data_IF_767115403827
#
_entry.id   IF_767115403827
#
_cell.length_a   1.000
_cell.length_b   1.000
_cell.length_c   1.000
_cell.angle_alpha   90.00
_cell.angle_beta   90.00
_cell.angle_gamma   90.00
#
_symmetry.space_group_name_H-M   'P 1'
#
loop_
_entity.id
_entity.type
_entity.pdbx_description
1 polymer ?
#
# COMPACT_ATOMS: atom_id res chain seq x y z
N UNK A 1 14.69 16.40 -13.06
CA UNK A 1 13.76 16.69 -13.95
C UNK A 1 13.39 15.37 -14.24
N UNK A 2 12.17 14.89 -13.46
CA UNK A 2 11.41 13.27 -13.37
C UNK A 2 11.44 13.00 -15.19
N UNK A 3 11.36 11.89 -15.43
CA UNK A 3 10.84 11.87 -16.51
C UNK A 3 9.94 10.73 -16.27
N UNK A 4 8.56 11.31 -16.97
CA UNK A 4 7.30 10.25 -17.06
C UNK A 4 7.09 9.78 -18.64
N UNK A 5 6.62 8.29 -17.81
CA UNK A 5 5.69 7.90 -19.12
C UNK A 5 4.53 7.19 -18.73
N UNK A 6 3.23 7.38 -19.68
CA UNK A 6 2.03 6.77 -18.90
C UNK A 6 1.56 5.11 -19.69
N UNK A 7 1.35 4.44 -18.79
CA UNK A 7 1.11 3.56 -19.04
C UNK A 7 -0.59 3.34 -20.01
N UNK A 8 -0.90 2.48 -20.26
CA UNK A 8 -2.02 2.13 -21.12
C UNK A 8 -3.37 2.48 -20.42
N UNK A 9 -3.17 2.42 -18.92
CA UNK A 9 -4.71 2.84 -18.01
C UNK A 9 -4.45 4.41 -17.40
N UNK A 10 -3.90 5.20 -18.24
CA UNK A 10 -3.21 6.59 -17.79
C UNK A 10 -2.88 6.91 -16.35
N UNK A 11 -2.09 5.97 -15.96
CA UNK A 11 -1.26 5.86 -14.29
C UNK A 11 0.13 6.82 -14.90
N UNK A 12 0.58 7.17 -14.03
CA UNK A 12 2.16 7.77 -14.53
C UNK A 12 2.93 6.48 -13.92
N UNK A 13 3.67 6.44 -15.08
CA UNK A 13 4.98 5.28 -14.26
C UNK A 13 5.77 6.65 -14.30
N UNK A 14 6.36 6.97 -12.94
CA UNK A 14 7.40 7.80 -12.18
C UNK A 14 9.14 6.87 -12.62
N UNK A 15 9.80 7.67 -13.48
CA UNK A 15 10.81 7.78 -13.77
C UNK A 15 12.00 8.34 -12.90
N UNK A 16 12.83 7.33 -11.78
CA UNK A 16 13.61 8.17 -10.78
C UNK A 16 14.98 8.46 -11.28
N UNK A 17 15.21 9.54 -11.10
CA UNK A 17 16.81 10.32 -11.67
C UNK A 17 17.55 9.35 -11.34
N UNK A 18 17.68 7.85 -10.93
CA UNK A 18 18.69 7.50 -11.03
C UNK A 18 19.76 6.80 -11.80
N UNK A 19 21.20 6.53 -12.10
CA UNK A 19 21.79 5.79 -12.58
C UNK A 19 21.91 4.20 -12.58
N UNK A 20 22.85 3.96 -13.32
CA UNK A 20 23.01 2.30 -13.21
C UNK A 20 23.40 1.91 -11.81
N UNK A 21 24.25 2.85 -11.57
CA UNK A 21 25.31 2.41 -10.45
C UNK A 21 24.86 3.49 -9.05
N UNK A 22 23.74 3.96 -8.98
CA UNK A 22 22.95 4.50 -7.80
C UNK A 22 22.56 3.44 -7.43
N UNK A 23 22.48 3.64 -5.69
CA UNK A 23 21.77 2.60 -5.05
C UNK A 23 20.13 3.41 -4.76
N UNK A 24 20.75 4.93 -4.14
CA UNK A 24 19.55 5.55 -3.64
C UNK A 24 19.10 7.08 -4.14
N UNK A 25 18.09 7.77 -4.09
CA UNK A 25 17.94 8.81 -4.76
C UNK A 25 16.80 9.42 -3.06
N UNK A 26 17.07 10.68 -3.00
CA UNK A 26 16.79 11.54 -1.64
C UNK A 26 15.90 12.93 -2.26
N UNK A 27 14.95 13.02 -1.92
CA UNK A 27 14.53 14.45 -2.10
C UNK A 27 14.10 15.05 -0.81
N UNK A 28 14.57 16.15 -1.06
CA UNK A 28 14.32 16.68 0.85
C UNK A 28 13.19 18.28 -0.17
N UNK A 29 12.16 18.65 0.72
CA UNK A 29 11.42 19.28 0.16
C UNK A 29 10.62 19.85 0.46
N UNK A 30 10.52 21.43 0.69
CA UNK A 30 9.39 22.39 1.10
C UNK A 30 8.53 23.09 0.01
N UNK A 31 7.13 22.40 0.60
CA UNK A 31 5.91 22.39 -0.90
C UNK A 31 4.68 23.27 0.21
N UNK A 32 4.29 24.49 -1.02
CA UNK A 32 3.07 24.92 -0.06
C UNK A 32 1.80 24.26 -0.64
N UNK A 33 1.71 23.51 -1.49
CA UNK A 33 1.18 22.42 -2.06
C UNK A 33 1.63 21.44 -2.97
N UNK A 34 0.64 20.39 -2.71
CA UNK A 34 0.91 18.93 -3.38
C UNK A 34 0.21 19.33 -4.64
N UNK A 35 0.93 19.19 -5.75
CA UNK A 35 0.27 18.58 -7.17
C UNK A 35 0.68 17.57 -7.92
N UNK A 36 1.62 16.63 -7.26
CA UNK A 36 2.08 15.21 -8.09
C UNK A 36 0.62 14.23 -8.90
N UNK A 37 0.71 14.01 -9.75
CA UNK A 37 -0.40 12.96 -10.03
C UNK A 37 -0.06 11.72 -9.16
N UNK A 38 -1.50 10.89 -9.58
CA UNK A 38 -1.86 9.14 -9.11
C UNK A 38 -0.30 8.77 -9.89
N UNK A 39 0.78 7.81 -9.20
CA UNK A 39 1.66 7.67 -10.18
C UNK A 39 2.15 5.89 -9.64
N UNK A 40 3.50 5.58 -9.99
CA UNK A 40 3.86 4.02 -9.27
C UNK A 40 5.59 4.25 -10.43
N UNK A 41 6.28 3.61 -9.62
CA UNK A 41 7.35 3.62 -9.88
C UNK A 41 7.88 1.92 -9.44
N UNK A 42 9.30 1.41 -9.49
CA UNK A 42 9.85 -0.33 -9.51
C UNK A 42 10.42 0.21 -8.12
N UNK A 43 11.15 1.37 -7.80
CA UNK A 43 11.80 1.56 -6.60
C UNK A 43 11.07 1.22 -5.30
N UNK A 44 11.99 0.79 -4.25
CA UNK A 44 11.45 0.97 -2.89
C UNK A 44 11.07 2.40 -2.64
N UNK A 45 9.93 2.62 -1.90
CA UNK A 45 10.00 4.24 -1.22
C UNK A 45 9.63 4.42 0.01
N UNK A 46 10.83 5.36 0.91
CA UNK A 46 9.90 5.73 2.30
C UNK A 46 9.67 6.84 1.56
N UNK A 47 8.58 7.32 2.87
CA UNK A 47 8.04 8.83 2.03
C UNK A 47 7.76 9.73 3.54
N UNK A 48 8.48 9.87 3.87
CA UNK A 48 8.00 11.08 5.13
C UNK A 48 7.42 12.48 4.72
N UNK A 49 5.90 13.05 5.51
CA UNK A 49 5.74 14.07 5.60
C UNK A 49 5.83 14.80 7.01
N UNK A 50 5.95 16.01 7.21
CA UNK A 50 6.08 16.77 7.98
C UNK A 50 5.09 18.22 7.85
N UNK A 51 4.11 18.59 8.59
CA UNK A 51 3.51 19.97 8.82
C UNK A 51 2.61 19.68 7.54
N UNK A 52 1.80 18.39 7.44
CA UNK A 52 1.19 17.23 6.24
C UNK A 52 -0.53 17.30 6.82
N UNK A 53 -1.00 18.20 7.91
CA UNK A 53 -2.28 17.87 8.71
C UNK A 53 -3.42 18.20 7.73
N UNK A 54 -4.45 17.19 6.83
CA UNK A 54 -5.13 17.03 5.82
C UNK A 54 -4.83 16.77 5.21
N UNK A 55 -3.46 16.83 4.86
CA UNK A 55 -3.15 16.03 3.15
C UNK A 55 -4.07 15.14 2.84
N UNK A 56 -4.40 14.75 1.26
CA UNK A 56 -4.83 13.56 0.96
C UNK A 56 -4.22 12.68 0.70
N UNK A 57 -3.70 11.16 1.28
CA UNK A 57 -3.15 10.38 0.65
C UNK A 57 -3.93 8.89 0.28
N UNK A 58 -3.14 8.72 -0.77
CA UNK A 58 -3.75 7.76 -1.76
C UNK A 58 -2.86 6.41 -1.82
N UNK A 59 -3.14 5.43 -1.05
CA UNK A 59 -1.62 4.08 -1.70
C UNK A 59 -2.39 2.81 -1.62
N UNK A 60 -2.61 2.20 -3.05
CA UNK A 60 -3.80 1.47 -3.60
C UNK A 60 -4.91 1.74 -3.17
N UNK A 61 -5.94 0.76 -2.22
CA UNK A 61 -7.34 1.01 -2.26
C UNK A 61 -7.33 1.95 -1.29
N UNK A 62 -6.17 2.58 -0.79
CA UNK A 62 -6.59 3.40 0.52
C UNK A 62 -6.87 4.87 0.03
N UNK A 63 -7.51 5.67 0.95
CA UNK A 63 -7.70 6.82 0.64
C UNK A 63 -7.89 7.38 2.39
N UNK A 64 -7.01 8.44 2.66
CA UNK A 64 -7.07 8.30 4.06
C UNK A 64 -6.45 10.35 3.85
N UNK A 65 -6.85 11.65 4.64
CA UNK A 65 -6.37 12.33 5.52
C UNK A 65 -5.39 12.46 6.44
N UNK A 66 -4.13 12.64 6.13
CA UNK A 66 -2.46 12.30 7.48
C UNK A 66 -3.29 12.70 8.27
N UNK A 67 -2.42 13.11 9.66
CA UNK A 67 -2.08 13.22 10.86
C UNK A 67 -0.57 14.96 10.28
N UNK A 68 -0.27 15.45 11.37
CA UNK A 68 1.03 16.38 11.04
C UNK A 68 2.23 15.28 10.77
N UNK A 69 2.24 14.71 11.23
CA UNK A 69 3.36 13.25 10.54
C UNK A 69 2.85 12.31 9.89
N UNK A 70 2.98 12.03 8.41
CA UNK A 70 3.41 10.96 8.33
C UNK A 70 4.75 9.84 7.91
N UNK A 71 4.59 8.68 7.55
CA UNK A 71 5.57 7.71 7.01
C UNK A 71 5.36 7.03 6.58
N UNK A 72 5.32 6.16 5.62
CA UNK A 72 4.89 4.77 4.60
C UNK A 72 6.05 4.81 4.29
N UNK A 73 6.14 3.30 3.76
CA UNK A 73 6.94 2.67 3.17
C UNK A 73 6.45 1.66 1.95
N UNK A 74 6.66 1.78 0.75
CA UNK A 74 6.25 1.20 -0.26
C UNK A 74 7.49 0.10 -1.22
N UNK A 75 6.92 -0.94 -1.32
CA UNK A 75 8.27 -2.11 -1.87
C UNK A 75 7.79 -2.80 -3.10
N UNK A 76 6.32 -2.31 -3.41
CA UNK A 76 5.79 -2.88 -4.58
C UNK A 76 5.64 -1.87 -5.80
N UNK A 77 6.20 -2.25 -6.87
CA UNK A 77 6.47 -2.10 -8.61
C UNK A 77 5.13 -1.12 -8.94
N UNK A 78 3.59 -1.88 -8.70
CA UNK A 78 2.39 -1.57 -8.98
C UNK A 78 1.54 -1.23 -7.92
N UNK A 79 1.73 -0.89 -6.75
CA UNK A 79 1.18 -0.28 -5.71
C UNK A 79 1.19 1.66 -6.42
N UNK A 80 -0.09 1.89 -6.49
CA UNK A 80 -0.28 3.34 -7.25
C UNK A 80 -0.53 3.94 -6.10
N UNK A 81 0.22 4.86 -5.84
CA UNK A 81 0.18 6.01 -4.55
C UNK A 81 0.36 7.86 -5.05
N UNK A 82 -0.03 8.80 -4.14
CA UNK A 82 0.26 9.92 -4.32
C UNK A 82 -0.07 10.34 -2.96
N UNK A 83 0.51 11.72 -2.56
CA UNK A 83 -0.20 12.71 -1.84
C UNK A 83 -0.88 13.77 -2.50
N UNK A 84 -1.36 14.19 -2.18
CA UNK A 84 -2.52 15.83 -2.57
C UNK A 84 -3.18 16.55 -1.42
N UNK A 85 -2.88 17.73 -1.99
CA UNK A 85 -2.99 18.90 -1.06
C UNK A 85 -4.50 18.35 -0.34
N UNK A 86 -6.09 17.44 -0.75
CA UNK A 86 -6.70 17.58 0.41
C UNK A 86 -7.50 18.36 1.00
N UNK A 87 -7.15 18.60 2.44
CA UNK A 87 -8.01 19.58 3.32
C UNK A 87 -6.86 20.66 3.80
N UNK A 88 -5.76 20.01 3.66
CA UNK A 88 -4.12 20.99 4.04
C UNK A 88 -4.29 21.95 3.82
N UNK A 89 -3.99 22.99 5.00
CA UNK A 89 -3.73 24.77 4.57
C UNK A 89 -2.41 25.21 4.69
N UNK A 90 -1.54 24.24 5.48
CA UNK A 90 -0.21 24.65 5.21
C UNK A 90 0.78 24.87 3.93
N UNK A 91 1.35 25.94 4.09
CA UNK A 91 1.81 26.71 3.42
C UNK A 91 3.84 26.23 2.85
N UNK A 92 4.13 25.52 4.21
CA UNK A 92 5.22 24.45 4.29
C UNK A 92 5.37 23.13 5.35
N UNK A 93 4.84 22.55 3.57
CA UNK A 93 4.70 21.39 3.82
C UNK A 93 6.05 20.66 3.99
N UNK A 94 6.87 19.80 4.83
CA UNK A 94 8.19 19.55 4.66
C UNK A 94 8.16 17.87 4.12
N UNK A 95 8.66 17.46 3.19
CA UNK A 95 8.73 16.16 2.60
C UNK A 95 10.52 15.73 2.39
N UNK A 96 10.24 14.59 3.21
CA UNK A 96 11.69 13.84 2.76
C UNK A 96 10.92 12.36 1.87
N UNK A 97 11.88 12.35 0.48
CA UNK A 97 10.87 11.07 -0.31
C UNK A 97 12.73 10.13 -0.95
N UNK A 98 12.70 8.64 -0.31
CA UNK A 98 13.77 8.30 -0.17
C UNK A 98 13.34 7.04 -0.99
N UNK A 99 13.71 7.02 -2.59
CA UNK A 99 13.85 6.04 -3.24
C UNK A 99 14.84 5.01 -3.08
N UNK A 100 15.04 3.67 -3.55
CA UNK A 100 16.72 3.01 -3.24
C UNK A 100 16.07 1.70 -3.86
N UNK A 101 17.00 0.71 -4.34
CA UNK A 101 16.86 -0.04 -5.30
C UNK A 101 16.96 -1.08 -4.02
N UNK A 102 16.99 -2.45 -3.88
CA UNK A 102 17.43 -3.77 -3.12
C UNK A 102 18.30 -4.74 -3.60
N UNK A 103 18.48 -5.07 -5.03
CA UNK A 103 19.31 -5.74 -5.61
C UNK A 103 20.46 -5.23 -5.65
N UNK A 104 20.70 -4.28 -4.95
CA UNK A 104 22.17 -3.42 -5.65
C UNK A 104 23.46 -4.73 -4.37
N UNK A 105 23.10 -4.74 -3.98
CA UNK A 105 24.02 -5.84 -2.61
C UNK A 105 23.64 -7.55 -3.94
N UNK A 106 24.62 -7.92 -4.11
CA UNK A 106 24.69 -8.80 -4.99
C UNK A 106 24.89 -10.00 -3.91
N UNK A 107 23.34 -11.04 -3.56
CA UNK A 107 23.59 -11.53 -2.72
C UNK A 107 22.21 -11.69 -1.84
N UNK A 108 21.93 -12.91 -1.33
CA UNK A 108 20.28 -12.81 -0.46
C UNK A 108 20.77 -12.05 1.09
N UNK A 109 21.13 -10.65 1.14
CA UNK A 109 21.76 -10.82 2.34
C UNK A 109 20.46 -10.16 3.43
N UNK A 110 19.40 -9.78 2.63
CA UNK A 110 18.14 -9.77 3.36
C UNK A 110 17.19 -11.31 3.81
N UNK A 111 17.90 -12.30 3.25
CA UNK A 111 17.43 -13.35 3.84
C UNK A 111 18.17 -13.82 5.31
N UNK A 112 19.51 -13.25 5.14
CA UNK A 112 20.16 -13.63 6.51
C UNK A 112 19.64 -13.15 8.29
N UNK A 113 19.75 -14.02 8.51
CA UNK A 113 19.10 -13.28 10.21
C UNK A 113 18.89 -12.11 10.69
N UNK A 114 20.39 -11.45 10.41
CA UNK A 114 20.54 -10.13 11.24
C UNK A 114 19.24 -8.97 9.98
N UNK A 115 18.53 -9.13 9.13
CA UNK A 115 17.95 -8.40 8.42
C UNK A 115 16.73 -9.10 8.18
N UNK A 116 16.45 -10.11 8.73
CA UNK A 116 15.06 -10.49 8.82
C UNK A 116 13.82 -9.82 9.15
N UNK A 117 14.01 -8.78 10.24
CA UNK A 117 13.00 -7.73 10.60
C UNK A 117 12.80 -7.17 9.46
N UNK A 118 13.74 -6.72 8.59
CA UNK A 118 13.53 -5.90 7.79
C UNK A 118 13.03 -6.48 6.39
N UNK A 119 13.37 -8.07 6.25
CA UNK A 119 12.59 -8.47 5.34
C UNK A 119 11.43 -8.77 5.28
N UNK A 120 10.87 -8.88 6.42
CA UNK A 120 9.53 -9.20 6.81
C UNK A 120 8.76 -7.61 6.81
N UNK A 121 9.16 -7.01 7.05
CA UNK A 121 8.81 -5.25 6.85
C UNK A 121 8.56 -5.00 5.22
N UNK A 122 9.57 -5.62 4.97
CA UNK A 122 9.31 -5.60 2.85
C UNK A 122 8.32 -6.41 2.49
N UNK A 123 8.03 -7.12 3.01
CA UNK A 123 6.79 -8.38 2.47
C UNK A 123 5.40 -7.14 3.48
N UNK A 124 5.05 -6.66 3.70
CA UNK A 124 4.03 -6.10 4.02
C UNK A 124 4.40 -4.96 3.59
N UNK A 125 5.08 -3.91 3.78
CA UNK A 125 4.85 -2.54 2.76
C UNK A 125 5.31 -3.46 0.72
N UNK A 126 4.65 -4.18 0.33
CA UNK A 126 4.20 -4.55 -0.62
C UNK A 126 2.80 -3.66 -1.06
N UNK A 127 2.14 -3.89 0.27
CA UNK A 127 0.94 -3.15 0.26
C UNK A 127 0.85 -1.54 0.91
N UNK A 128 1.98 -0.83 1.06
CA UNK A 128 1.99 0.29 1.68
C UNK A 128 1.84 0.45 3.18
N UNK A 129 3.06 0.30 3.79
CA UNK A 129 2.80 0.10 5.04
C UNK A 129 3.12 1.68 6.11
N UNK A 130 2.55 1.78 6.70
CA UNK A 130 2.05 2.89 7.61
C UNK A 130 2.22 3.32 8.84
N UNK A 131 3.59 3.70 9.11
CA UNK A 131 3.83 3.39 10.28
C UNK A 131 3.27 4.49 11.52
N UNK A 132 3.06 4.32 12.83
CA UNK A 132 2.69 5.39 13.66
C UNK A 132 3.92 6.35 14.24
N UNK A 133 3.09 7.35 15.07
CA UNK A 133 3.83 8.30 15.25
C UNK A 133 5.38 8.24 16.29
N UNK A 134 4.98 6.91 17.19
CA UNK A 134 6.32 6.52 17.88
C UNK A 134 7.33 5.88 17.22
N UNK A 135 7.20 5.03 16.13
CA UNK A 135 7.81 4.86 15.05
C UNK A 135 8.80 6.09 14.09
N UNK A 136 7.78 7.05 13.52
CA UNK A 136 8.27 8.10 13.05
C UNK A 136 9.28 9.19 13.79
N UNK A 137 8.98 9.48 14.97
CA UNK A 137 10.06 9.94 16.08
C UNK A 137 10.94 9.04 16.20
N UNK A 138 11.52 8.02 16.36
CA UNK A 138 12.45 7.48 16.59
C UNK A 138 13.63 7.45 15.42
N UNK A 139 12.94 7.42 14.27
CA UNK A 139 13.26 7.92 13.09
C UNK A 139 13.55 9.44 12.57
N UNK A 140 13.22 9.94 12.97
CA UNK A 140 12.51 11.57 12.46
C UNK A 140 14.40 12.38 12.66
N UNK A 141 15.27 12.51 13.35
CA UNK A 141 16.56 12.50 13.07
C UNK A 141 17.30 12.54 12.63
N UNK A 142 17.39 11.19 11.85
CA UNK A 142 17.53 10.25 11.42
C UNK A 142 17.42 10.79 9.53
N UNK A 143 16.23 10.97 9.38
CA UNK A 143 15.48 11.00 8.23
C UNK A 143 15.99 12.60 7.54
N UNK A 144 16.07 13.51 8.95
CA UNK A 144 16.71 15.20 8.96
C UNK A 144 17.96 14.79 8.31
N UNK A 145 18.92 13.89 9.09
CA UNK A 145 20.20 14.00 8.59
C UNK A 145 20.41 13.13 7.11
N UNK A 146 19.71 11.93 7.26
CA UNK A 146 19.97 11.57 6.06
C UNK A 146 19.75 12.18 4.79
N UNK A 147 18.77 13.25 4.41
CA UNK A 147 18.38 14.09 3.28
C UNK A 147 19.94 15.49 3.39
N UNK A 148 20.76 15.08 4.51
CA UNK A 148 21.83 16.24 4.63
C UNK A 148 23.52 15.21 3.79
N UNK A 149 23.44 13.80 3.95
CA UNK A 149 24.40 13.61 3.69
C UNK A 149 24.67 13.52 2.03
N UNK A 150 26.08 13.67 1.74
CA UNK A 150 26.60 14.35 0.74
C UNK A 150 27.36 12.75 0.22
N UNK A 151 28.11 12.41 1.11
CA UNK A 151 28.56 10.83 0.90
C UNK A 151 28.04 9.90 0.73
N UNK A 152 28.28 8.93 -0.32
CA UNK A 152 26.95 7.92 -0.33
C UNK A 152 26.89 6.69 0.22
N UNK A 153 28.28 6.06 0.81
CA UNK A 153 28.49 5.39 1.80
C UNK A 153 27.80 5.73 3.19
N UNK A 154 27.94 6.90 3.70
CA UNK A 154 27.38 7.01 5.32
C UNK A 154 25.87 7.18 4.54
N UNK A 155 25.28 7.71 3.48
CA UNK A 155 23.77 7.84 3.21
C UNK A 155 22.89 6.40 3.20
N UNK A 156 24.21 5.36 2.26
CA UNK A 156 23.73 3.95 2.74
C UNK A 156 23.66 3.54 3.73
N UNK A 157 24.91 3.40 5.00
CA UNK A 157 24.59 3.14 6.39
C UNK A 157 23.75 4.09 7.02
N UNK A 158 23.20 4.87 6.98
CA UNK A 158 22.06 5.80 7.96
C UNK A 158 20.40 5.26 7.20
N UNK A 159 20.40 4.79 5.97
CA UNK A 159 19.20 4.40 5.76
C UNK A 159 19.30 2.92 6.11
N UNK A 160 20.19 1.78 6.31
CA UNK A 160 19.62 0.59 6.89
C UNK A 160 19.79 0.84 8.57
N UNK A 161 19.94 2.28 9.20
CA UNK A 161 19.84 1.99 10.51
C UNK A 161 17.89 2.17 10.97
N UNK A 162 17.64 3.31 9.43
CA UNK A 162 16.36 3.48 9.58
C UNK A 162 15.47 2.57 9.43
N UNK A 163 15.68 1.86 8.39
CA UNK A 163 15.04 0.50 7.70
C UNK A 163 15.13 -0.48 9.15
N UNK A 164 16.10 -0.38 10.23
CA UNK A 164 16.27 -1.35 11.31
C UNK A 164 15.33 -1.53 12.36
N UNK A 165 15.52 0.45 12.76
CA UNK A 165 14.82 1.01 13.83
C UNK A 165 13.49 0.84 13.23
N UNK A 166 12.54 1.11 12.28
CA UNK A 166 11.38 1.24 11.39
C UNK A 166 10.94 -0.62 11.49
N UNK A 167 11.31 -1.46 11.38
CA UNK A 167 11.51 -2.97 11.49
C UNK A 167 11.13 -3.29 12.77
N UNK A 168 11.21 -3.21 13.80
CA UNK A 168 10.80 -3.01 15.09
C UNK A 168 9.32 -2.86 15.59
N UNK A 169 8.84 -2.22 14.73
CA UNK A 169 7.01 -1.43 15.31
C UNK A 169 6.74 -2.29 14.58
N UNK A 170 6.04 -3.34 14.97
CA UNK A 170 4.28 -4.41 14.76
C UNK A 170 3.34 -3.40 14.04
N UNK A 171 3.16 -2.84 15.69
CA UNK A 171 2.02 -1.94 15.16
C UNK A 171 2.15 -0.74 13.21
N UNK A 172 2.85 -0.54 13.05
CA UNK A 172 2.59 -0.46 11.80
C UNK A 172 1.61 -0.94 10.64
N UNK A 173 0.64 -0.46 9.89
CA UNK A 173 -0.77 -0.48 9.05
C UNK A 173 -0.18 -0.59 7.68
N UNK A 174 -0.94 -2.06 7.41
CA UNK A 174 -0.99 -2.01 5.76
C UNK A 174 -1.83 -1.22 5.39
N UNK A 175 -1.88 -0.21 4.43
CA UNK A 175 -3.18 0.30 3.41
C UNK A 175 -3.25 -0.13 2.55
N UNK A 176 -3.52 -1.08 1.58
CA UNK A 176 -3.66 -1.39 0.63
C UNK A 176 -4.51 -2.81 0.99
N UNK A 177 -5.45 -3.01 0.35
CA UNK A 177 -6.10 -4.59 0.36
C UNK A 177 -4.78 -5.68 -0.75
N UNK A 178 -4.78 -6.95 -0.19
CA UNK A 178 -4.33 -8.02 -1.04
C UNK A 178 -4.60 -7.98 -2.09
N UNK A 179 -5.63 -7.72 -2.34
CA UNK A 179 -6.58 -8.06 -3.71
C UNK A 179 -6.35 -6.81 -4.96
N UNK A 180 -6.07 -5.51 -4.36
CA UNK A 180 -5.75 -4.58 -4.87
C UNK A 180 -4.10 -4.09 -5.10
N UNK A 181 -3.39 -4.81 -4.36
CA UNK A 181 -2.09 -4.73 -4.78
C UNK A 181 -1.51 -5.88 -5.01
N UNK A 182 -2.46 -6.98 -5.47
CA UNK A 182 -2.17 -8.14 -6.34
C UNK A 182 -0.80 -8.96 -5.79
N UNK A 183 -0.84 -8.85 -4.12
CA UNK A 183 0.37 -9.37 -3.89
C UNK A 183 0.05 -11.03 -3.36
N UNK A 184 0.99 -11.87 -3.33
CA UNK A 184 0.72 -13.02 -3.08
C UNK A 184 1.54 -13.08 -1.33
N UNK A 185 0.86 -13.28 -0.53
CA UNK A 185 1.30 -13.57 0.95
C UNK A 185 1.93 -15.26 1.08
N UNK A 186 3.34 -14.57 1.42
CA UNK A 186 3.81 -16.38 1.30
C UNK A 186 4.00 -16.61 2.67
N UNK A 187 3.85 -16.57 4.15
CA UNK A 187 4.06 -16.65 5.03
C UNK A 187 3.00 -16.97 6.15
N UNK A 188 2.02 -17.82 5.46
CA UNK A 188 1.06 -17.72 6.02
C UNK A 188 0.69 -19.56 5.69
N UNK A 189 0.43 -20.38 7.81
CA UNK A 189 0.01 -21.78 7.44
C UNK A 189 -0.85 -22.14 6.25
N UNK A 190 -0.12 -23.13 5.69
CA UNK A 190 -0.58 -23.71 4.21
C UNK A 190 -2.42 -23.72 4.22
N UNK A 191 -2.52 -24.25 5.16
CA UNK A 191 -3.99 -24.17 5.70
C UNK A 191 -4.84 -22.69 5.15
N UNK A 192 -4.66 -21.27 6.11
CA UNK A 192 -4.94 -20.43 5.61
C UNK A 192 -4.45 -19.71 4.33
N UNK A 193 -3.53 -20.43 3.73
CA UNK A 193 -3.34 -19.81 2.35
C UNK A 193 -3.83 -20.24 1.60
N UNK A 194 -4.02 -21.46 1.60
CA UNK A 194 -5.08 -23.01 0.58
C UNK A 194 -6.64 -21.80 0.45
N UNK A 195 -7.06 -21.45 1.60
CA UNK A 195 -8.69 -20.77 1.86
C UNK A 195 -8.22 -19.29 1.11
N UNK A 196 -7.31 -18.79 1.28
CA UNK A 196 -7.70 -17.51 0.66
C UNK A 196 -7.32 -17.35 -0.87
N UNK A 197 -6.09 -17.65 -1.05
CA UNK A 197 -6.38 -18.44 -2.81
C UNK A 197 -8.05 -18.99 -2.93
N UNK A 198 -8.14 -19.78 -2.66
CA UNK A 198 -9.93 -20.28 -3.08
C UNK A 198 -10.64 -19.26 -3.04
N UNK A 199 -10.92 -17.94 -1.97
CA UNK A 199 -11.62 -17.27 -2.21
C UNK A 199 -11.06 -15.80 -3.21
N UNK A 200 -9.85 -15.55 -3.14
CA UNK A 200 -9.18 -15.20 -4.62
C UNK A 200 -9.98 -15.31 -5.60
N UNK A 201 -9.78 -16.80 -5.93
CA UNK A 201 -10.27 -17.28 -7.20
C UNK A 201 -11.52 -17.32 -7.24
N UNK A 202 -12.47 -17.83 -6.66
CA UNK A 202 -13.63 -17.90 -6.58
C UNK A 202 -14.61 -16.52 -5.85
N UNK A 203 -14.35 -15.59 -5.52
CA UNK A 203 -14.71 -14.60 -4.94
C UNK A 203 -16.62 -14.06 -5.21
N UNK A 204 -16.83 -14.43 -6.18
CA UNK A 204 -17.78 -13.90 -7.35
C UNK A 204 -18.96 -14.60 -6.97
N UNK A 205 -18.33 -16.27 -6.74
CA UNK A 205 -19.75 -17.16 -5.96
C UNK A 205 -19.89 -16.99 -4.26
N UNK A 206 -21.35 -17.78 -4.52
CA UNK A 206 -21.51 -18.13 -2.93
C UNK A 206 -21.04 -19.00 -2.39
N UNK A 207 -19.73 -18.62 -1.22
CA UNK A 207 -18.89 -19.39 -0.54
C UNK A 207 -19.37 -19.61 1.14
N UNK A 208 -19.65 -20.89 1.52
CA UNK A 208 -20.26 -21.51 2.55
C UNK A 208 -19.09 -21.45 3.57
N UNK A 209 -19.35 -21.46 4.93
CA UNK A 209 -18.27 -22.13 5.88
C UNK A 209 -17.85 -23.23 5.76
N UNK A 210 -18.52 -23.96 5.85
CA UNK A 210 -19.04 -25.69 5.57
C UNK A 210 -17.51 -26.14 4.57
N UNK A 211 -17.69 -25.72 3.21
CA UNK A 211 -17.10 -25.86 2.05
C UNK A 211 -15.12 -25.04 1.97
N UNK A 212 -14.78 -24.50 2.92
CA UNK A 212 -14.25 -23.89 3.37
C UNK A 212 -13.41 -24.45 4.31
N UNK A 213 -13.80 -25.04 4.98
CA UNK A 213 -13.44 -25.79 6.25
C UNK A 213 -13.20 -27.11 6.08
N UNK A 214 -14.05 -27.82 5.23
CA UNK A 214 -13.57 -29.05 4.45
C UNK A 214 -12.43 -28.67 3.67
N UNK A 215 -12.16 -28.36 2.55
CA UNK A 215 -10.71 -27.54 1.69
C UNK A 215 -9.57 -27.41 2.81
N UNK A 216 -9.59 -27.42 4.18
CA UNK A 216 -8.32 -27.16 5.49
C UNK A 216 -8.60 -28.69 5.88
N UNK A 217 -9.70 -29.37 6.29
CA UNK A 217 -9.95 -30.63 6.92
C UNK A 217 -10.25 -30.03 8.32
N UNK A 218 -10.79 -29.59 8.50
CA UNK A 218 -11.78 -28.82 9.74
C UNK A 218 -12.92 -28.59 10.03
N UNK A 219 -13.06 -29.17 11.17
CA UNK A 219 -14.85 -28.91 12.00
C UNK A 219 -15.40 -26.83 11.48
N UNK A 220 -16.33 -26.42 10.78
CA UNK A 220 -17.16 -25.35 10.83
C UNK A 220 -16.68 -24.59 12.02
N UNK A 221 -16.46 -24.34 12.67
CA UNK A 221 -16.53 -23.86 14.49
C UNK A 221 -14.88 -23.76 14.81
N UNK A 222 -14.32 -25.02 14.24
CA UNK A 222 -12.77 -24.69 14.52
C UNK A 222 -11.99 -23.59 13.63
N UNK A 223 -12.53 -24.11 12.35
CA UNK A 223 -12.21 -23.18 11.24
C UNK A 223 -12.80 -21.70 11.46
N UNK A 224 -13.52 -21.75 11.47
CA UNK A 224 -14.16 -20.01 11.76
C UNK A 224 -13.08 -18.96 12.99
N UNK A 225 -12.76 -20.11 14.29
CA UNK A 225 -12.30 -19.42 14.96
C UNK A 225 -10.80 -19.48 14.40
N UNK A 226 -10.17 -20.60 13.92
CA UNK A 226 -8.89 -20.37 13.58
C UNK A 226 -8.88 -19.48 12.26
N UNK A 227 -9.59 -19.18 11.29
CA UNK A 227 -9.61 -17.89 10.43
C UNK A 227 -9.35 -16.94 10.82
N UNK A 228 -10.44 -16.54 11.69
CA UNK A 228 -10.19 -15.32 12.49
C UNK A 228 -9.13 -14.79 13.49
N UNK A 229 -8.43 -16.18 13.80
CA UNK A 229 -7.08 -16.00 14.75
C UNK A 229 -5.99 -15.82 13.63
N UNK A 230 -5.80 -15.99 12.64
CA UNK A 230 -5.01 -15.56 11.84
C UNK A 230 -5.13 -14.79 10.33
N UNK A 231 -6.31 -14.37 10.46
CA UNK A 231 -6.51 -13.04 9.42
C UNK A 231 -6.65 -11.97 10.36
N UNK A 232 -7.22 -11.70 11.50
CA UNK A 232 -7.81 -10.82 12.32
C UNK A 232 -9.54 -10.96 11.70
N UNK A 233 -10.03 -11.34 10.84
CA UNK A 233 -11.31 -10.52 10.45
C UNK A 233 -12.18 -12.48 9.99
N UNK A 234 -13.57 -12.00 10.47
CA UNK A 234 -14.12 -13.24 10.19
C UNK A 234 -14.24 -13.34 8.67
N UNK A 235 -15.11 -14.80 8.01
CA UNK A 235 -14.56 -15.20 7.15
C UNK A 235 -15.65 -14.47 5.90
N UNK A 236 -16.66 -13.62 6.45
CA UNK A 236 -17.31 -13.13 5.62
C UNK A 236 -17.16 -11.53 5.71
N UNK A 237 -16.58 -10.98 6.31
CA UNK A 237 -15.80 -9.72 6.38
C UNK A 237 -14.71 -9.77 5.50
N UNK A 238 -13.58 -10.80 5.57
CA UNK A 238 -12.51 -11.22 4.97
C UNK A 238 -12.78 -11.49 3.22
N UNK A 239 -14.04 -11.91 2.92
CA UNK A 239 -14.79 -12.35 1.55
C UNK A 239 -15.16 -10.68 0.90
N UNK A 240 -15.83 -9.94 1.77
CA UNK A 240 -16.12 -8.31 1.66
C UNK A 240 -14.94 -7.64 1.03
N UNK A 241 -13.91 -7.57 1.77
CA UNK A 241 -12.65 -6.98 1.96
C UNK A 241 -12.23 -7.26 0.09
N UNK A 242 -12.30 -9.13 0.04
CA UNK A 242 -11.72 -9.06 -1.12
C UNK A 242 -12.55 -8.82 -2.35
N UNK A 243 -13.73 -8.75 -2.34
CA UNK A 243 -14.52 -8.22 -3.26
C UNK A 243 -14.71 -6.78 -3.64
N UNK A 244 -14.53 -6.12 -2.67
CA UNK A 244 -14.37 -4.74 -2.66
C UNK A 244 -12.97 -4.19 -3.18
N UNK A 245 -11.80 -4.63 -2.83
CA UNK A 245 -10.87 -4.55 -3.58
C UNK A 245 -10.55 -4.57 -4.97
N UNK A 246 -11.25 -5.94 -5.36
CA UNK A 246 -11.59 -6.49 -6.85
C UNK A 246 -12.26 -4.86 -7.43
N UNK A 247 -12.89 -4.55 -6.53
CA UNK A 247 -14.34 -3.83 -7.42
C UNK A 247 -13.51 -2.65 -7.49
N UNK A 248 -12.62 -2.43 -6.89
CA UNK A 248 -11.88 -0.70 -6.33
C UNK A 248 -10.89 -0.64 -7.78
N UNK A 249 -10.30 -1.86 -7.93
CA UNK A 249 -9.58 -1.72 -9.08
C UNK A 249 -10.05 -2.20 -10.60
N UNK A 250 -11.25 -2.15 -11.04
CA UNK A 250 -12.30 -2.46 -11.58
C UNK A 250 -12.55 -1.09 -11.64
N UNK A 251 -13.00 -0.59 -10.83
CA UNK A 251 -13.51 1.12 -10.88
C UNK A 251 -12.01 2.10 -11.61
N UNK A 252 -11.06 1.50 -11.72
CA UNK A 252 -10.04 2.38 -12.12
C UNK A 252 -9.57 2.08 -13.44
N UNK A 253 -9.24 0.75 -13.61
CA UNK A 253 -9.11 0.25 -15.03
C UNK A 253 -9.78 -0.05 -16.08
N UNK A 254 -11.18 0.34 -15.91
CA UNK A 254 -12.47 0.28 -16.30
C UNK A 254 -13.12 1.50 -16.67
N UNK A 255 -14.27 1.69 -17.84
CA UNK A 255 -15.38 2.79 -18.04
C UNK A 255 -16.76 1.62 -17.45
N UNK A 256 -16.28 0.50 -16.76
CA UNK A 256 -17.96 -0.10 -16.74
C UNK A 256 -18.52 0.49 -15.46
N UNK A 257 -19.81 0.23 -15.83
CA UNK A 257 -20.99 0.67 -15.09
C UNK A 257 -20.85 0.50 -14.18
N UNK A 258 -21.37 0.89 -12.28
CA UNK A 258 -20.80 1.26 -11.14
C UNK A 258 -21.47 -0.69 -10.70
N UNK A 259 -22.73 -0.59 -11.39
CA UNK A 259 -23.78 -1.21 -11.33
C UNK A 259 -23.34 -2.61 -11.03
N UNK A 260 -22.70 -2.85 -12.89
CA UNK A 260 -22.12 -3.75 -13.49
C UNK A 260 -21.02 -4.40 -12.49
N UNK A 261 -19.98 -3.22 -12.16
CA UNK A 261 -18.96 -4.38 -11.10
C UNK A 261 -19.04 -4.58 -10.26
N UNK A 262 -20.59 -4.06 -9.22
CA UNK A 262 -21.18 -4.23 -8.30
C UNK A 262 -21.52 -5.99 -8.86
N UNK A 263 -22.14 -6.50 -9.43
CA UNK A 263 -22.52 -7.76 -9.62
C UNK A 263 -21.15 -8.74 -10.35
N UNK A 264 -20.35 -8.40 -11.12
CA UNK A 264 -19.47 -9.22 -11.18
C UNK A 264 -18.12 -9.69 -10.29
N UNK A 265 -18.55 -8.70 -9.09
CA UNK A 265 -17.43 -8.98 -7.81
C UNK A 265 -18.27 -9.64 -6.98
N UNK A 266 -19.83 -10.31 -7.17
CA UNK A 266 -20.02 -10.84 -6.25
C UNK A 266 -20.74 -10.38 -4.99
N UNK A 267 -21.48 -8.90 -5.68
CA UNK A 267 -22.44 -8.41 -4.70
C UNK A 267 -24.19 -8.88 -5.18
N UNK A 268 -24.27 -9.38 -4.39
CA UNK A 268 -26.56 -9.32 -4.63
C UNK A 268 -27.22 -8.23 -4.90
N UNK A 269 -26.94 -6.68 -4.25
CA UNK A 269 -27.30 -5.83 -4.70
C UNK A 269 -27.04 -4.79 -4.69
N UNK A 270 -26.86 -3.19 -5.85
CA UNK A 270 -26.00 -2.20 -5.49
C UNK A 270 -26.23 -1.01 -3.81
N UNK A 271 -27.59 -1.27 -3.49
CA UNK A 271 -27.10 -0.50 -1.94
C UNK A 271 -26.37 -1.37 -1.33
N UNK A 272 -26.86 -2.14 -1.38
CA UNK A 272 -25.42 -3.49 0.11
C UNK A 272 -23.59 -3.08 -0.35
N UNK A 273 -23.99 -2.84 -2.19
CA UNK A 273 -22.13 -3.02 -2.40
C UNK A 273 -21.82 -1.66 -1.59
N UNK A 274 -22.87 -0.31 -2.70
CA UNK A 274 -22.58 1.12 -1.65
C UNK A 274 -22.34 1.68 -0.58
N UNK A 275 -23.40 0.63 0.56
CA UNK A 275 -22.90 1.12 1.55
C UNK A 275 -21.67 -0.02 1.93
N UNK A 276 -21.11 -0.73 2.19
CA UNK A 276 -20.06 -1.41 2.29
C UNK A 276 -18.82 -1.04 1.73
N UNK A 277 -18.94 0.07 0.42
CA UNK A 277 -17.63 0.39 -0.21
C UNK A 277 -17.57 1.58 0.54
N UNK A 278 -18.31 2.61 0.86
CA UNK A 278 -18.23 3.80 1.29
C UNK A 278 -18.03 3.46 3.15
N UNK A 279 -18.24 2.45 3.48
CA UNK A 279 -18.10 1.85 4.75
C UNK A 279 -16.51 1.59 5.00
N UNK A 280 -15.81 1.00 3.85
CA UNK A 280 -14.64 0.65 4.20
C UNK A 280 -13.68 1.62 3.38
N UNK A 281 -14.03 2.15 2.02
CA UNK A 281 -13.11 3.09 1.36
C UNK A 281 -13.00 4.82 1.67
N UNK A 282 -14.01 5.27 2.52
CA UNK A 282 -14.25 6.53 2.92
C UNK A 282 -14.70 6.86 2.39
N UNK A 283 -15.36 6.92 1.13
CA UNK A 283 -16.32 7.39 -0.51
C UNK A 283 -16.90 6.13 -0.67
N UNK A 284 -18.00 7.03 -1.77
CA UNK A 284 -18.61 6.04 -2.97
C UNK A 284 -17.53 5.37 -3.57
N UNK A 285 -18.27 4.25 -4.84
CA UNK A 285 -18.01 4.09 -5.84
C UNK A 285 -17.31 5.09 -7.00
N UNK A 286 -18.39 5.86 -7.17
CA UNK A 286 -18.59 7.12 -8.20
C UNK A 286 -17.46 7.80 -7.74
N UNK A 287 -17.35 8.69 -6.60
CA UNK A 287 -16.14 9.14 -6.13
C UNK A 287 -15.07 8.60 -5.98
N UNK A 288 -14.62 7.45 -5.88
CA UNK A 288 -13.59 7.11 -5.16
C UNK A 288 -13.02 6.72 -7.12
N UNK A 289 -13.47 6.73 -8.23
CA UNK A 289 -13.38 6.54 -9.70
C UNK A 289 -12.72 8.28 -10.26
N UNK A 290 -14.01 8.78 -9.38
CA UNK A 290 -13.79 10.47 -10.00
C UNK A 290 -12.06 11.49 -9.27
N UNK A 291 -12.09 10.40 -8.07
CA UNK A 291 -10.67 10.77 -7.44
C UNK A 291 -9.55 10.70 -8.48
N UNK A 292 -9.50 9.27 -8.69
CA UNK A 292 -8.40 8.37 -9.57
C UNK A 292 -8.30 9.04 -10.79
N UNK A 293 -9.38 9.20 -11.26
CA UNK A 293 -9.49 9.98 -12.91
C UNK A 293 -8.80 11.19 -13.02
N UNK A 294 -8.98 12.46 -11.64
CA UNK A 294 -9.16 13.67 -11.63
C UNK A 294 -7.47 13.52 -11.53
N UNK A 295 -6.38 12.23 -10.58
CA UNK A 295 -4.88 12.55 -10.46
C UNK A 295 -4.37 12.04 -11.58
N UNK A 296 -5.19 11.27 -12.72
CA UNK A 296 -4.58 10.60 -13.56
C UNK A 296 -4.14 12.34 -14.75
N UNK A 297 -2.56 11.79 -15.46
CA UNK A 297 -2.66 13.07 -16.38
C UNK A 297 -3.14 12.69 -17.81
N UNK A 298 -3.51 13.77 -18.13
CA UNK A 298 -4.47 13.89 -19.70
C UNK A 298 -3.42 14.25 -20.03
N UNK A 299 -3.16 13.80 -21.19
CA UNK A 299 -1.98 14.37 -22.37
C UNK A 299 -2.95 14.90 -23.33
#
# INVERSE_FOLDING_TARGET
MTMRRQDGNGILQEITPLGEHDFMFVADRHKAEYNFPIHRHDLFELNFVEHGAGVERIVGDSMEYIGDYDLVLISSPNLEHMWGQGKCTSRDIHEITVQFKIDFLHGDIFSTNPFRSIQQMFVRAQRGLCFPLPAIMAVYGRLKHLAKIKEGFYAVEELFHILYELSKFSEARELSSSSFAQVKVEEESRRVQKVKEFIHTNYREEMRLEQLSELVGMAPTAFSRFFKLRTGKNLAEYIVDVRLGVAARQLIDTNEPVSQICYTCGFNTLTNFNRLFKKRKGCSPTEFREKYAKTKVIV
#
